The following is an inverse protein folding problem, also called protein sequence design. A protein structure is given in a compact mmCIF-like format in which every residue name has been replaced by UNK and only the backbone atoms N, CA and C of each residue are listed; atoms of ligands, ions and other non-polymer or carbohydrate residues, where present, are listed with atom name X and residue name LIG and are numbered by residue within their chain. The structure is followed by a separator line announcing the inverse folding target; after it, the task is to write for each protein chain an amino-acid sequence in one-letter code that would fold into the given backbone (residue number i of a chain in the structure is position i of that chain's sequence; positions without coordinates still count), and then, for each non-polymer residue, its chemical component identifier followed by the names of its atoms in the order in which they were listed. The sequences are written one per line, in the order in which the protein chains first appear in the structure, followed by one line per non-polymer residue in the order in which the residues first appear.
data_IF_009230514445
#
_entry.id   IF_009230514445
#
_cell.length_a   1.000
_cell.length_b   1.000
_cell.length_c   1.000
_cell.angle_alpha   90.00
_cell.angle_beta   90.00
_cell.angle_gamma   90.00
#
_symmetry.space_group_name_H-M   'P 1'
#
loop_
_entity.id
_entity.type
_entity.pdbx_description
1 polymer ?
#
# COMPACT_ATOMS: atom_id res chain seq x y z
N UNK A 1 -1.52 -10.42 12.68
CA UNK A 1 -0.78 -8.92 12.79
C UNK A 1 0.80 -9.46 12.47
N UNK A 2 1.43 -8.97 11.77
CA UNK A 2 2.68 -8.73 11.80
C UNK A 2 3.80 -7.67 13.18
N UNK A 3 4.22 -7.92 14.40
CA UNK A 3 4.45 -7.48 15.49
C UNK A 3 4.99 -5.97 15.09
N UNK A 4 4.26 -5.13 15.52
CA UNK A 4 4.14 -4.03 15.27
C UNK A 4 3.99 -2.93 14.17
N UNK A 5 3.10 -4.05 12.98
CA UNK A 5 2.83 -3.42 11.76
C UNK A 5 1.45 -2.61 12.52
N UNK A 6 0.96 -1.18 11.57
CA UNK A 6 -0.35 -0.63 11.87
C UNK A 6 -0.46 -0.43 10.72
N UNK A 7 -2.16 -0.48 10.66
CA UNK A 7 -2.81 -0.10 9.17
C UNK A 7 -4.08 0.96 9.69
N UNK A 8 -3.42 2.51 9.09
CA UNK A 8 -4.77 3.04 9.06
C UNK A 8 -5.31 3.26 7.82
N UNK A 9 -6.80 3.14 8.07
CA UNK A 9 -7.75 2.91 6.59
C UNK A 9 -8.57 4.53 7.24
N UNK A 10 -8.46 5.19 5.76
CA UNK A 10 -9.38 6.72 6.26
C UNK A 10 -10.06 6.59 4.62
N UNK A 11 -10.84 7.77 4.10
CA UNK A 11 -11.16 8.19 2.92
C UNK A 11 -9.55 9.31 2.13
N UNK A 12 -9.38 10.16 2.95
CA UNK A 12 -8.23 10.24 2.26
C UNK A 12 -7.03 9.17 1.54
N UNK A 13 -6.90 7.98 2.38
CA UNK A 13 -5.14 7.73 2.37
C UNK A 13 -5.64 6.01 3.07
N UNK A 14 -4.36 4.71 2.92
CA UNK A 14 -4.64 4.15 3.51
C UNK A 14 -3.05 4.48 3.80
N UNK A 15 -2.80 4.18 5.35
CA UNK A 15 -1.24 4.63 5.49
C UNK A 15 -0.55 3.36 6.85
N UNK A 16 0.32 2.37 6.35
CA UNK A 16 0.95 1.15 6.60
C UNK A 16 1.95 1.92 7.51
N UNK A 17 2.07 1.28 8.71
CA UNK A 17 3.58 2.04 9.31
C UNK A 17 4.07 0.97 10.35
N UNK A 18 5.59 0.96 10.27
CA UNK A 18 5.99 -0.36 11.23
C UNK A 18 7.38 0.76 11.97
N UNK A 19 7.81 0.07 13.20
CA UNK A 19 8.71 1.20 14.15
C UNK A 19 9.78 1.02 13.39
N UNK A 20 10.43 -0.28 12.51
CA UNK A 20 11.85 -0.54 12.01
C UNK A 20 12.04 0.00 10.55
N UNK A 21 13.04 0.09 10.58
CA UNK A 21 13.14 0.75 9.04
C UNK A 21 13.75 -0.88 8.10
N UNK A 22 12.52 -0.45 7.16
CA UNK A 22 12.61 -2.10 6.59
C UNK A 22 13.04 -1.54 5.26
N UNK A 23 13.33 -2.79 4.25
CA UNK A 23 13.83 -2.97 2.40
C UNK A 23 12.19 -2.82 2.27
N UNK A 24 12.31 -2.29 1.50
CA UNK A 24 10.58 -1.87 0.09
C UNK A 24 10.99 -2.03 -1.06
N UNK A 25 10.43 -3.03 -1.45
CA UNK A 25 10.45 -3.24 -3.13
C UNK A 25 8.89 -2.60 -3.73
N UNK A 26 9.27 -1.18 -4.83
CA UNK A 26 7.89 -1.06 -4.54
C UNK A 26 8.19 -0.26 -6.31
N UNK A 27 6.36 -0.15 -6.63
CA UNK A 27 6.58 1.15 -8.15
C UNK A 27 6.27 2.24 -7.71
N UNK A 28 6.27 2.69 -6.49
CA UNK A 28 5.80 4.05 -6.11
C UNK A 28 6.11 5.39 -6.58
N UNK A 29 5.64 6.03 -6.69
CA UNK A 29 5.80 7.47 -7.61
C UNK A 29 7.10 7.87 -6.28
N UNK A 30 6.73 7.74 -5.34
CA UNK A 30 7.74 7.68 -3.96
C UNK A 30 8.72 6.88 -3.27
N UNK A 31 9.87 6.68 -3.25
CA UNK A 31 10.61 6.01 -2.66
C UNK A 31 10.51 4.18 -3.55
N UNK A 32 10.25 4.62 -5.32
CA UNK A 32 10.31 3.22 -6.46
C UNK A 32 11.07 2.66 -6.12
N UNK A 33 11.52 1.46 -6.84
CA UNK A 33 13.03 1.00 -6.68
C UNK A 33 12.59 -0.14 -5.46
N UNK A 34 14.30 -0.39 -5.17
CA UNK A 34 14.61 -0.75 -3.66
C UNK A 34 14.47 0.16 -2.96
N UNK A 35 14.39 0.10 -1.88
CA UNK A 35 14.51 0.96 -1.13
C UNK A 35 13.94 0.95 0.51
N UNK A 36 14.33 2.02 1.75
CA UNK A 36 13.87 1.65 2.89
C UNK A 36 13.17 2.45 3.43
N UNK A 37 12.20 1.97 3.71
CA UNK A 37 11.19 3.26 4.45
C UNK A 37 10.28 2.52 6.00
N UNK A 38 9.73 3.22 6.71
CA UNK A 38 8.99 3.03 7.70
C UNK A 38 7.58 2.90 7.82
N UNK A 39 6.89 3.55 6.61
CA UNK A 39 5.88 3.96 6.01
C UNK A 39 5.67 3.49 3.96
N UNK A 40 4.50 3.18 4.51
CA UNK A 40 3.16 2.91 3.00
C UNK A 40 2.44 4.24 2.71
N UNK A 41 2.31 5.17 2.38
CA UNK A 41 1.07 6.16 2.07
C UNK A 41 0.48 5.42 0.54
N UNK A 42 -0.75 5.46 0.61
CA UNK A 42 -1.74 4.81 -0.67
C UNK A 42 -2.42 6.08 -0.71
N UNK A 43 -2.21 7.10 -1.15
CA UNK A 43 -3.21 8.07 -0.67
C UNK A 43 -4.42 8.18 -2.44
N UNK A 44 -5.55 8.60 -2.00
CA UNK A 44 -6.95 8.61 -2.84
C UNK A 44 -6.75 9.85 -3.61
N UNK A 45 -6.60 9.74 -4.90
CA UNK A 45 -6.80 10.84 -5.93
C UNK A 45 -7.82 10.72 -7.07
N UNK A 46 -8.85 12.01 -7.28
CA UNK A 46 -9.94 11.33 -8.42
C UNK A 46 -9.77 10.66 -9.26
N UNK A 47 -10.58 10.09 -9.97
CA UNK A 47 -10.25 9.22 -11.24
C UNK A 47 -10.03 10.28 -12.45
N UNK A 48 -10.66 11.32 -12.17
CA UNK A 48 -9.77 11.86 -13.76
C UNK A 48 -8.91 13.19 -13.35
N UNK A 49 -8.27 12.83 -11.70
CA UNK A 49 -7.27 14.31 -11.95
C UNK A 49 -5.64 14.28 -12.82
N UNK A 50 -5.31 14.82 -13.15
CA UNK A 50 -4.21 15.13 -14.15
C UNK A 50 -2.81 14.25 -13.49
N UNK A 51 -3.03 14.78 -11.95
CA UNK A 51 -2.09 14.18 -10.90
C UNK A 51 -0.51 14.89 -11.92
N UNK A 52 -0.80 15.87 -11.68
CA UNK A 52 0.05 17.20 -12.25
C UNK A 52 1.95 17.01 -11.30
N UNK A 53 1.41 16.77 -10.17
CA UNK A 53 2.89 16.57 -9.20
C UNK A 53 2.34 15.45 -8.44
N UNK A 54 2.56 14.21 -8.69
CA UNK A 54 1.98 12.89 -7.55
C UNK A 54 3.48 12.99 -6.12
N UNK A 55 4.11 13.36 -6.38
CA UNK A 55 5.09 13.70 -5.68
C UNK A 55 4.85 14.67 -4.54
N UNK A 56 4.49 15.54 -5.00
CA UNK A 56 4.02 16.99 -3.78
C UNK A 56 2.71 16.79 -3.03
N UNK A 57 1.52 16.08 -3.91
CA UNK A 57 0.15 15.39 -3.25
C UNK A 57 0.71 15.07 -2.02
N UNK A 58 1.39 13.87 -2.49
CA UNK A 58 2.08 12.52 -1.20
C UNK A 58 2.74 13.28 -0.17
N UNK A 59 3.71 14.06 -0.41
CA UNK A 59 4.46 15.12 0.54
C UNK A 59 3.56 15.95 1.43
N UNK A 60 2.17 16.13 0.61
CA UNK A 60 0.76 17.43 1.27
C UNK A 60 0.89 16.51 2.14
N UNK A 61 0.19 15.69 2.00
CA UNK A 61 -1.09 14.84 2.72
C UNK A 61 0.41 14.29 4.49
N UNK A 62 1.61 13.29 3.87
CA UNK A 62 2.25 12.79 5.12
C UNK A 62 2.83 14.08 5.97
N UNK A 63 2.92 15.37 5.65
CA UNK A 63 2.75 16.80 6.64
C UNK A 63 1.91 16.77 7.11
N UNK A 64 0.68 16.51 6.79
CA UNK A 64 -0.49 16.40 7.76
C UNK A 64 -0.81 15.84 8.57
N UNK A 65 -0.52 14.11 8.20
CA UNK A 65 -0.96 13.02 8.52
C UNK A 65 0.39 12.64 9.89
N UNK A 66 1.48 13.85 9.69
CA UNK A 66 2.07 13.22 10.57
C UNK A 66 3.37 11.99 10.01
N UNK A 67 3.66 11.62 8.96
CA UNK A 67 4.21 10.50 8.39
C UNK A 67 5.78 11.33 7.75
N UNK A 68 6.46 10.72 8.41
CA UNK A 68 7.81 10.90 8.83
C UNK A 68 8.62 10.11 7.41
N UNK A 69 9.01 10.92 6.66
CA UNK A 69 10.75 10.15 5.98
C UNK A 69 11.23 9.09 7.07
N UNK A 70 11.74 7.82 6.51
CA UNK A 70 11.48 7.50 4.68
C UNK A 70 10.13 7.08 4.57
N UNK A 71 9.40 7.24 3.89
CA UNK A 71 8.06 6.59 3.57
C UNK A 71 8.07 5.60 1.59
N UNK A 72 7.31 5.27 1.51
CA UNK A 72 7.17 4.83 -0.22
C UNK A 72 5.72 5.59 0.01
N UNK A 73 5.15 6.09 -1.29
CA UNK A 73 4.05 6.68 -1.34
C UNK A 73 3.65 6.27 -2.76
N UNK A 74 2.78 5.84 -3.55
CA UNK A 74 1.47 5.48 -4.56
C UNK A 74 -0.03 6.39 -4.16
N UNK A 75 -0.06 6.78 -5.36
CA UNK A 75 -1.48 6.96 -5.61
C UNK A 75 -2.47 6.26 -6.22
N UNK A 76 -4.08 6.06 -5.67
CA UNK A 76 -4.78 5.68 -6.36
C UNK A 76 -6.13 5.71 -6.82
N UNK A 77 -7.02 5.71 -7.64
CA UNK A 77 -8.56 5.86 -7.53
C UNK A 77 -9.43 5.56 -7.42
N UNK A 78 -8.72 3.92 -6.50
CA UNK A 78 -9.65 3.25 -5.91
C UNK A 78 -10.36 4.12 -4.38
N UNK A 79 -11.09 3.18 -4.13
CA UNK A 79 -11.54 4.43 -2.84
C UNK A 79 -10.64 3.24 -1.87
N UNK A 80 -9.87 4.39 -0.77
CA UNK A 80 -9.05 3.77 0.46
C UNK A 80 -10.00 3.36 1.61
N UNK A 81 -11.37 3.86 2.02
CA UNK A 81 -12.21 3.62 2.66
C UNK A 81 -12.52 2.36 2.89
N UNK A 82 -12.42 1.81 1.47
CA UNK A 82 -12.93 0.35 1.27
C UNK A 82 -11.64 -0.53 1.40
N UNK A 83 -10.59 -0.16 1.87
CA UNK A 83 -9.39 -0.97 1.56
C UNK A 83 -9.76 -2.36 2.52
N UNK A 84 -9.07 -3.40 2.25
CA UNK A 84 -9.23 -4.63 2.96
C UNK A 84 -7.62 -5.35 3.53
N UNK A 85 -7.99 -5.59 5.05
CA UNK A 85 -6.94 -6.60 5.13
C UNK A 85 -6.40 -7.65 5.16
N UNK A 86 -5.82 -8.49 4.90
CA UNK A 86 -5.97 -10.08 4.48
C UNK A 86 -4.84 -10.35 5.56
N UNK A 87 -4.71 -11.27 6.07
CA UNK A 87 -3.21 -12.25 6.66
C UNK A 87 -3.07 -13.25 7.03
N UNK A 88 -1.88 -13.86 6.16
CA UNK A 88 -1.49 -15.74 5.85
C UNK A 88 -0.36 -15.90 6.81
N UNK A 89 -0.16 -16.93 7.39
CA UNK A 89 1.18 -17.47 8.10
C UNK A 89 1.00 -19.26 7.03
N UNK A 90 2.36 -19.43 6.81
CA UNK A 90 2.95 -20.43 6.43
C UNK A 90 4.57 -20.76 6.13
N UNK A 91 5.31 -21.80 6.06
CA UNK A 91 6.81 -21.85 6.36
C UNK A 91 7.75 -20.61 6.63
N UNK A 92 7.47 -20.74 8.14
CA UNK A 92 7.60 -19.96 8.81
C UNK A 92 7.66 -18.53 8.80
N UNK A 93 6.75 -18.02 7.46
CA UNK A 93 6.37 -16.47 7.10
C UNK A 93 4.98 -16.58 7.75
N UNK A 94 5.06 -14.85 7.47
CA UNK A 94 3.68 -14.02 8.30
C UNK A 94 3.51 -13.18 7.04
N UNK A 95 2.54 -12.70 6.54
CA UNK A 95 2.49 -12.13 5.20
C UNK A 95 1.03 -11.38 5.42
N UNK A 96 1.10 -9.83 5.80
CA UNK A 96 -0.07 -9.01 5.19
C UNK A 96 -0.41 -8.43 4.02
N UNK A 97 -1.47 -8.39 3.79
CA UNK A 97 -1.78 -7.66 2.33
C UNK A 97 -3.30 -6.57 2.26
N UNK A 98 -2.60 -5.55 2.27
CA UNK A 98 -3.62 -4.37 2.10
C UNK A 98 -3.89 -3.87 0.65
N UNK A 99 -5.00 -4.33 0.43
CA UNK A 99 -6.18 -3.87 -0.96
C UNK A 99 -7.14 -2.82 -0.91
N UNK A 100 -6.45 -2.27 -2.10
CA UNK A 100 -7.90 -0.86 -2.35
C UNK A 100 -8.45 -2.21 -3.84
N UNK A 101 -9.47 -1.59 -3.82
CA UNK A 101 -9.60 -2.76 -5.34
C UNK A 101 -10.90 -1.55 -5.98
N UNK A 102 -11.21 -0.94 -7.27
CA UNK A 102 -11.82 -0.30 -7.97
C UNK A 102 -12.89 -1.20 -8.23
N UNK A 103 -14.12 -1.60 -7.85
CA UNK A 103 -15.45 -2.17 -7.67
C UNK A 103 -15.80 -1.85 -9.08
N UNK A 104 -15.44 -0.67 -9.87
CA UNK A 104 -16.50 -0.57 -11.23
C UNK A 104 -15.92 -1.39 -12.65
N UNK A 105 -14.99 -1.99 -12.33
CA UNK A 105 -14.40 -3.33 -12.92
C UNK A 105 -14.15 -4.48 -12.28
N UNK A 106 -15.44 -5.36 -11.81
CA UNK A 106 -15.03 -6.80 -10.95
C UNK A 106 -14.40 -7.48 -12.06
N UNK A 107 -13.66 -7.85 -11.74
CA UNK A 107 -12.81 -9.59 -12.16
C UNK A 107 -12.63 -9.91 -11.10
N UNK A 108 -13.75 -11.50 -11.11
CA UNK A 108 -12.67 -11.95 -9.70
C UNK A 108 -11.42 -12.43 -10.06
N UNK A 109 -10.21 -11.83 -9.10
CA UNK A 109 -9.02 -12.45 -9.07
C UNK A 109 -8.99 -13.92 -8.53
N UNK A 110 -8.32 -14.91 -9.23
CA UNK A 110 -8.22 -16.18 -8.17
C UNK A 110 -9.37 -17.49 -8.19
N UNK A 111 -10.21 -17.16 -9.46
CA UNK A 111 -11.02 -18.68 -9.57
C UNK A 111 -10.12 -20.00 -9.88
N UNK A 112 -8.97 -20.37 -9.82
CA UNK A 112 -7.56 -20.76 -9.83
C UNK A 112 -7.31 -21.22 -8.23
N UNK A 113 -7.43 -22.20 -7.72
CA UNK A 113 -6.97 -22.19 -6.42
C UNK A 113 -5.24 -21.83 -6.46
N UNK A 114 -5.43 -21.71 -5.48
CA UNK A 114 -3.46 -21.06 -5.05
C UNK A 114 -2.49 -22.61 -6.15
N UNK A 115 -1.63 -22.10 -6.39
CA UNK A 115 -1.09 -23.36 -7.08
C UNK A 115 0.14 -22.71 -6.20
N UNK A 116 0.34 -24.49 -5.67
CA UNK A 116 2.05 -24.33 -5.30
C UNK A 116 3.14 -23.82 -5.92
N UNK A 117 3.97 -23.27 -5.21
CA UNK A 117 5.34 -22.60 -5.96
C UNK A 117 6.24 -23.56 -6.20
N UNK A 118 6.46 -24.14 -7.80
CA UNK A 118 7.26 -25.05 -8.46
C UNK A 118 8.36 -24.13 -9.49
N UNK A 119 9.68 -24.16 -8.52
CA UNK A 119 10.80 -23.78 -9.17
C UNK A 119 10.84 -24.36 -10.64
N UNK A 120 12.07 -23.33 -11.76
CA UNK A 120 12.34 -24.33 -13.23
C UNK A 120 13.52 -24.99 -12.85
#
# INVERSE_FOLDING_TARGET
MIPGLSVEIGREAVVVRWPLLLRVLSSAVVGGGLAEARAVINLHVAKDDPCVDPPGLIETFARRAAVHEPYVGLLTSAWTEHATVGEAAGFGFQAVAVATVGLSNRIAAGRSAARPWVPS
#
